data_IF_986246995904
#
_entry.id   IF_986246995904
#
_cell.length_a   1.000
_cell.length_b   1.000
_cell.length_c   1.000
_cell.angle_alpha   90.00
_cell.angle_beta   90.00
_cell.angle_gamma   90.00
#
_symmetry.space_group_name_H-M   'P 1'
#
loop_
_entity.id
_entity.type
_entity.pdbx_description
1 polymer ?
#
# COMPACT_ATOMS: atom_id res chain seq x y z
N UNK A 1 97.28 -7.20 -33.21
CA UNK A 1 95.99 -7.96 -32.12
C UNK A 1 94.57 -7.55 -32.15
N UNK A 2 94.13 -8.63 -33.02
CA UNK A 2 92.68 -8.28 -33.44
C UNK A 2 91.47 -8.96 -31.93
N UNK A 3 90.57 -7.82 -31.66
CA UNK A 3 90.03 -8.25 -30.42
C UNK A 3 88.47 -7.38 -31.15
N UNK A 4 87.63 -8.17 -31.93
CA UNK A 4 86.31 -7.94 -32.23
C UNK A 4 85.44 -6.64 -31.69
N UNK A 5 84.59 -6.28 -33.11
CA UNK A 5 84.15 -5.10 -33.10
C UNK A 5 82.33 -5.52 -32.97
N UNK A 6 82.28 -6.58 -32.53
CA UNK A 6 81.08 -7.40 -32.62
C UNK A 6 79.87 -7.18 -31.44
N UNK A 7 80.18 -6.46 -30.36
CA UNK A 7 79.40 -6.83 -28.99
C UNK A 7 78.97 -5.61 -28.16
N UNK A 8 79.35 -4.37 -29.15
CA UNK A 8 78.53 -2.82 -28.66
C UNK A 8 78.08 -2.41 -29.25
N UNK A 9 76.97 -2.94 -30.29
CA UNK A 9 76.11 -2.40 -31.21
C UNK A 9 74.69 -3.05 -30.69
N UNK A 10 74.69 -3.79 -29.64
CA UNK A 10 73.19 -4.55 -29.06
C UNK A 10 73.18 -3.61 -28.03
N UNK A 11 74.41 -2.69 -27.14
CA UNK A 11 73.60 -2.21 -25.60
C UNK A 11 73.21 -0.54 -26.33
N UNK A 12 73.48 -0.20 -27.48
CA UNK A 12 72.67 1.13 -27.40
C UNK A 12 71.25 0.89 -28.26
N UNK A 13 70.67 0.31 -28.40
CA UNK A 13 69.20 -0.20 -29.16
C UNK A 13 68.00 -0.31 -28.00
N UNK A 14 68.93 -0.76 -26.45
CA UNK A 14 68.08 -0.78 -25.62
C UNK A 14 67.33 0.32 -24.41
N UNK A 15 68.66 1.54 -24.90
CA UNK A 15 68.19 2.83 -24.34
C UNK A 15 67.32 4.32 -24.43
N UNK A 16 66.52 3.64 -25.81
CA UNK A 16 65.97 5.16 -26.69
C UNK A 16 64.08 4.26 -26.14
N UNK A 17 63.73 2.79 -25.85
CA UNK A 17 62.78 2.74 -25.19
C UNK A 17 61.65 2.51 -24.61
N UNK A 18 63.11 3.46 -23.23
CA UNK A 18 62.33 3.94 -22.22
C UNK A 18 61.51 5.06 -21.69
N UNK A 19 61.39 6.06 -22.72
CA UNK A 19 60.82 7.64 -22.20
C UNK A 19 59.44 7.65 -23.08
N UNK A 20 58.83 7.01 -23.51
CA UNK A 20 57.57 7.58 -24.63
C UNK A 20 56.41 6.33 -24.41
N UNK A 21 56.31 6.25 -23.04
CA UNK A 21 55.21 5.64 -22.36
C UNK A 21 54.24 6.84 -21.04
N UNK A 22 54.69 7.57 -21.01
CA UNK A 22 54.59 9.17 -20.21
C UNK A 22 53.54 10.04 -20.17
N UNK A 23 52.74 9.70 -21.86
CA UNK A 23 51.83 10.74 -22.18
C UNK A 23 50.51 9.69 -22.75
N UNK A 24 50.25 8.73 -21.55
CA UNK A 24 48.52 8.59 -21.86
C UNK A 24 48.14 9.39 -20.96
N UNK A 25 46.71 9.99 -21.94
CA UNK A 25 45.97 10.79 -21.31
C UNK A 25 45.29 9.94 -20.18
N UNK A 26 45.03 10.65 -19.00
CA UNK A 26 44.32 9.85 -17.94
C UNK A 26 42.83 10.50 -18.65
N UNK A 27 42.14 9.56 -19.01
CA UNK A 27 40.48 9.80 -19.46
C UNK A 27 40.02 10.20 -18.28
N UNK A 28 39.64 11.48 -18.24
CA UNK A 28 38.58 12.09 -17.70
C UNK A 28 37.46 12.02 -17.82
N UNK A 29 36.46 10.78 -17.91
CA UNK A 29 35.00 10.41 -18.47
C UNK A 29 34.80 9.61 -17.32
N UNK A 30 35.41 9.39 -16.10
CA UNK A 30 34.53 8.77 -14.66
C UNK A 30 33.60 9.90 -14.15
N UNK A 31 33.63 11.05 -14.38
CA UNK A 31 32.97 12.51 -14.10
C UNK A 31 32.24 12.59 -15.00
N UNK A 32 31.72 12.20 -16.12
CA UNK A 32 30.66 13.05 -17.08
C UNK A 32 29.13 11.45 -17.00
N UNK A 33 29.87 10.21 -16.82
CA UNK A 33 28.80 9.17 -16.93
C UNK A 33 28.26 8.74 -15.67
N UNK A 34 28.80 9.52 -14.72
CA UNK A 34 27.76 9.30 -13.10
C UNK A 34 26.56 10.25 -13.01
N UNK A 35 26.93 11.56 -13.82
CA UNK A 35 26.36 12.75 -13.60
C UNK A 35 25.07 12.20 -13.97
N UNK A 36 25.21 11.60 -15.61
CA UNK A 36 24.13 11.55 -16.68
C UNK A 36 23.67 10.25 -15.95
N UNK A 37 23.85 9.27 -15.35
CA UNK A 37 23.36 8.03 -14.81
C UNK A 37 21.71 9.14 -13.59
N UNK A 38 22.81 10.11 -12.88
CA UNK A 38 21.74 10.27 -11.67
C UNK A 38 21.03 11.08 -12.03
N UNK A 39 20.77 11.73 -13.41
CA UNK A 39 20.26 12.45 -14.34
C UNK A 39 18.57 11.49 -14.97
N UNK A 40 19.47 10.37 -15.32
CA UNK A 40 18.52 9.61 -16.09
C UNK A 40 17.52 8.83 -14.82
N UNK A 41 18.10 8.79 -13.40
CA UNK A 41 17.16 8.10 -12.54
C UNK A 41 16.41 9.02 -12.06
N UNK A 42 16.83 10.64 -12.36
CA UNK A 42 15.54 11.88 -11.75
C UNK A 42 14.55 11.28 -12.67
N UNK A 43 15.01 11.19 -14.35
CA UNK A 43 13.87 10.70 -15.45
C UNK A 43 12.37 9.85 -14.96
N UNK A 44 13.23 8.60 -14.16
CA UNK A 44 12.04 7.56 -13.78
C UNK A 44 11.21 8.45 -12.45
N UNK A 45 11.98 9.05 -11.61
CA UNK A 45 11.38 10.28 -10.75
C UNK A 45 10.03 11.17 -11.21
N UNK A 46 10.52 11.82 -12.25
CA UNK A 46 9.57 12.83 -12.83
C UNK A 46 7.79 11.81 -13.19
N UNK A 47 8.32 10.85 -14.12
CA UNK A 47 7.34 9.90 -14.63
C UNK A 47 6.56 9.57 -13.55
N UNK A 48 6.75 8.89 -12.48
CA UNK A 48 6.25 8.22 -11.46
C UNK A 48 5.39 9.90 -10.41
N UNK A 49 6.26 11.20 -10.77
CA UNK A 49 5.88 12.28 -9.99
C UNK A 49 4.45 13.00 -10.57
N UNK A 50 4.70 12.42 -11.92
CA UNK A 50 3.30 13.06 -13.14
C UNK A 50 2.23 11.96 -12.93
N UNK A 51 2.34 10.23 -12.56
CA UNK A 51 1.76 9.69 -11.96
C UNK A 51 0.67 9.57 -11.47
N UNK A 52 1.78 10.01 -9.86
CA UNK A 52 1.14 10.11 -8.90
C UNK A 52 0.52 11.32 -8.46
N UNK A 53 0.91 12.78 -8.96
CA UNK A 53 -0.14 14.14 -9.35
C UNK A 53 -1.33 13.48 -9.90
N UNK A 54 -1.70 12.38 -11.14
CA UNK A 54 -2.46 12.49 -11.74
C UNK A 54 -3.51 11.29 -10.97
N UNK A 55 -2.70 10.86 -10.00
CA UNK A 55 -3.69 9.47 -9.02
C UNK A 55 -4.72 10.40 -8.00
N UNK A 56 -3.50 11.28 -7.50
CA UNK A 56 -3.86 12.21 -6.40
C UNK A 56 -5.32 13.50 -6.55
N UNK A 57 -5.03 13.89 -8.35
CA UNK A 57 -6.37 14.70 -9.05
C UNK A 57 -7.44 14.05 -8.92
N UNK A 58 -7.75 12.46 -9.08
CA UNK A 58 -8.48 11.60 -9.25
C UNK A 58 -9.17 11.15 -7.86
N UNK A 59 -8.35 11.29 -6.59
CA UNK A 59 -8.80 10.89 -5.36
C UNK A 59 -9.20 12.24 -4.88
N UNK A 60 -9.03 13.64 -5.28
CA UNK A 60 -9.41 15.01 -4.86
C UNK A 60 -10.67 14.87 -5.57
N UNK A 61 -11.49 14.28 -6.96
CA UNK A 61 -12.42 14.17 -7.60
C UNK A 61 -13.24 13.87 -6.48
N UNK A 62 -12.79 11.89 -6.20
CA UNK A 62 -13.51 11.71 -5.59
C UNK A 62 -13.76 11.74 -4.14
N UNK A 63 -12.84 12.55 -3.38
CA UNK A 63 -12.92 13.40 -1.86
C UNK A 63 -14.10 14.53 -2.27
N UNK A 64 -14.14 15.43 -3.00
CA UNK A 64 -15.25 16.03 -3.47
C UNK A 64 -16.17 15.61 -3.64
N UNK A 65 -16.70 14.66 -4.30
CA UNK A 65 -17.74 13.84 -4.54
C UNK A 65 -18.64 13.51 -2.97
N UNK A 66 -17.91 12.94 -2.29
CA UNK A 66 -17.92 12.37 -0.87
C UNK A 66 -18.67 13.66 0.34
N UNK A 67 -17.94 14.61 -0.33
CA UNK A 67 -18.37 15.77 0.78
C UNK A 67 -19.29 16.31 0.62
N UNK A 68 -20.13 16.54 -1.23
CA UNK A 68 -21.00 16.98 -1.05
C UNK A 68 -21.96 16.06 -1.04
N UNK A 69 -22.09 14.54 -1.17
CA UNK A 69 -23.27 13.53 -0.67
C UNK A 69 -23.18 13.81 0.36
N UNK A 70 -22.46 14.37 1.92
CA UNK A 70 -22.54 14.33 3.01
C UNK A 70 -22.95 15.27 3.24
N UNK A 71 -23.09 16.40 2.53
CA UNK A 71 -23.85 17.87 2.81
C UNK A 71 -24.99 17.86 2.31
N UNK A 72 -25.45 17.10 0.91
CA UNK A 72 -26.45 17.11 0.77
C UNK A 72 -27.75 15.74 1.46
N UNK A 73 -27.01 14.68 2.31
CA UNK A 73 -27.43 13.97 3.48
C UNK A 73 -27.71 14.86 4.86
N UNK A 74 -26.70 16.49 5.13
CA UNK A 74 -26.88 16.79 6.11
C UNK A 74 -28.51 17.80 5.81
N UNK A 75 -29.02 17.95 4.85
CA UNK A 75 -29.72 18.99 4.43
C UNK A 75 -31.02 18.07 4.39
N UNK A 76 -31.21 16.78 3.70
CA UNK A 76 -32.06 16.05 3.55
C UNK A 76 -32.37 15.69 5.14
N UNK A 77 -31.52 15.40 6.25
CA UNK A 77 -31.95 15.01 7.31
C UNK A 77 -32.20 15.87 8.70
N UNK A 78 -31.99 17.14 8.03
CA UNK A 78 -32.57 18.42 8.52
C UNK A 78 -33.99 18.76 8.31
N UNK A 79 -34.33 18.89 6.40
CA UNK A 79 -35.82 18.48 6.25
C UNK A 79 -36.30 17.79 7.07
N UNK A 80 -36.43 16.49 7.23
CA UNK A 80 -36.91 15.60 7.53
C UNK A 80 -37.24 15.58 9.57
N UNK A 81 -36.47 15.91 9.97
CA UNK A 81 -36.94 16.23 11.20
C UNK A 81 -37.77 17.80 11.73
N UNK A 82 -37.32 18.66 10.56
CA UNK A 82 -38.46 19.67 10.90
C UNK A 82 -39.75 19.52 10.41
N UNK A 83 -40.38 18.76 9.43
CA UNK A 83 -41.53 18.07 9.35
C UNK A 83 -42.05 17.32 10.38
N UNK A 84 -41.19 16.15 11.11
CA UNK A 84 -41.47 15.26 11.94
C UNK A 84 -42.13 16.82 13.27
N UNK A 85 -41.51 17.93 13.86
CA UNK A 85 -41.34 18.43 14.59
C UNK A 85 -42.60 19.40 14.58
N UNK A 86 -43.36 19.89 13.14
CA UNK A 86 -44.26 20.50 12.90
C UNK A 86 -45.55 19.51 13.43
N UNK A 87 -45.56 18.70 12.83
CA UNK A 87 -46.64 17.51 13.38
C UNK A 87 -46.45 17.16 14.68
N UNK A 88 -45.62 17.35 15.36
CA UNK A 88 -45.92 16.85 17.10
C UNK A 88 -45.53 18.04 17.97
N UNK A 89 -45.37 19.73 17.35
CA UNK A 89 -45.89 20.49 17.92
C UNK A 89 -47.27 20.92 18.00
N UNK A 90 -48.13 20.64 16.50
CA UNK A 90 -49.27 20.57 16.25
C UNK A 90 -50.53 19.39 17.38
N UNK A 91 -50.30 18.58 17.92
CA UNK A 91 -50.44 17.50 18.17
C UNK A 91 -50.02 18.13 20.04
N UNK A 92 -49.05 18.56 20.76
CA UNK A 92 -48.79 19.38 21.76
C UNK A 92 -49.66 20.54 21.85
N UNK A 93 -49.42 20.98 20.63
CA UNK A 93 -50.32 22.82 20.61
C UNK A 93 -51.92 22.20 21.46
N UNK A 94 -52.52 21.23 20.69
CA UNK A 94 -53.90 21.08 21.02
C UNK A 94 -54.54 20.05 22.11
N UNK A 95 -53.32 20.26 22.41
CA UNK A 95 -53.47 19.41 24.08
C UNK A 95 -53.30 20.37 24.84
N UNK A 96 -52.74 21.22 24.75
CA UNK A 96 -52.07 22.46 25.23
C UNK A 96 -53.05 23.75 25.54
N UNK A 97 -54.04 23.87 24.20
CA UNK A 97 -54.76 24.80 24.28
C UNK A 97 -56.32 24.26 24.48
N UNK A 98 -56.64 23.43 25.12
CA UNK A 98 -57.83 22.51 25.53
C UNK A 98 -58.21 22.13 24.33
N UNK A 99 -58.15 22.17 23.19
CA UNK A 99 -58.85 21.51 22.01
C UNK A 99 -59.13 20.11 21.88
N UNK A 100 -58.44 19.50 22.46
CA UNK A 100 -58.42 18.00 22.84
C UNK A 100 -59.12 17.62 24.16
N UNK A 101 -60.03 18.72 25.20
CA UNK A 101 -60.77 18.42 26.22
C UNK A 101 -61.98 17.78 26.19
N UNK A 102 -62.58 18.46 25.14
CA UNK A 102 -63.65 18.38 24.37
C UNK A 102 -63.80 16.47 24.16
N UNK A 103 -63.02 16.15 24.01
CA UNK A 103 -63.23 14.59 24.00
C UNK A 103 -63.59 13.63 24.87
N UNK A 104 -62.48 14.00 26.25
CA UNK A 104 -63.45 13.65 27.04
C UNK A 104 -65.26 13.93 27.13
N UNK A 105 -65.14 15.02 27.19
CA UNK A 105 -66.62 15.85 27.17
C UNK A 105 -67.79 14.67 26.09
N UNK A 106 -67.11 14.80 24.92
CA UNK A 106 -67.81 13.49 23.78
C UNK A 106 -68.09 12.38 24.65
N UNK A 107 -67.50 11.94 25.21
CA UNK A 107 -67.62 10.36 25.73
C UNK A 107 -68.62 10.43 26.53
N UNK A 108 -68.62 11.44 27.39
CA UNK A 108 -70.04 11.73 28.31
C UNK A 108 -71.28 12.28 28.17
N UNK A 109 -70.56 13.04 26.52
CA UNK A 109 -72.45 13.48 26.16
C UNK A 109 -72.99 12.60 25.44
N UNK A 110 -72.71 10.98 25.15
CA UNK A 110 -73.33 9.84 24.36
C UNK A 110 -74.73 9.62 24.95
N UNK A 111 -75.88 9.85 24.35
CA UNK A 111 -77.24 8.84 24.34
C UNK A 111 -77.69 7.55 24.32
N UNK A 112 -76.66 7.02 23.28
CA UNK A 112 -76.57 5.34 23.38
C UNK A 112 -75.68 4.40 23.72
N UNK A 113 -75.44 3.00 23.99
CA UNK A 113 -74.21 2.42 23.90
C UNK A 113 -73.56 1.95 22.58
N UNK A 114 -74.44 2.08 22.04
CA UNK A 114 -73.76 1.82 20.10
C UNK A 114 -72.94 3.57 19.66
N UNK A 115 -73.65 4.57 20.02
CA UNK A 115 -72.44 5.44 19.70
C UNK A 115 -71.80 5.57 20.56
N UNK A 116 -71.67 5.18 22.18
CA UNK A 116 -70.26 5.27 22.89
C UNK A 116 -69.44 4.22 22.24
N UNK A 117 -69.63 3.01 21.78
CA UNK A 117 -68.59 2.72 20.81
C UNK A 117 -67.72 2.97 20.05
N UNK A 118 -68.57 3.63 19.21
CA UNK A 118 -68.60 4.68 18.10
C UNK A 118 -67.52 5.66 18.42
N UNK A 119 -67.98 6.43 19.29
CA UNK A 119 -67.21 7.65 20.13
C UNK A 119 -65.86 7.31 20.24
N UNK A 120 -65.65 6.09 21.18
CA UNK A 120 -64.35 4.98 21.59
C UNK A 120 -63.62 4.41 20.63
N UNK A 121 -64.00 4.49 19.22
CA UNK A 121 -63.14 3.68 18.02
C UNK A 121 -62.69 5.51 17.91
N UNK A 122 -63.15 6.49 17.25
CA UNK A 122 -62.74 7.54 16.66
C UNK A 122 -61.70 7.91 17.71
N UNK A 123 -61.83 7.68 19.17
CA UNK A 123 -60.91 8.20 19.99
C UNK A 123 -59.62 7.74 20.09
N UNK A 124 -59.74 6.23 20.12
CA UNK A 124 -58.39 5.27 19.58
C UNK A 124 -57.55 5.91 18.45
N UNK A 125 -58.56 5.99 17.34
CA UNK A 125 -57.75 6.39 16.20
C UNK A 125 -57.08 7.88 16.48
N UNK A 126 -57.61 8.99 17.32
CA UNK A 126 -56.74 10.34 17.26
C UNK A 126 -55.94 9.43 18.53
N UNK A 127 -55.60 9.50 19.27
CA UNK A 127 -55.05 8.56 19.91
C UNK A 127 -53.68 8.13 19.44
N UNK A 128 -53.81 7.49 18.45
CA UNK A 128 -53.16 6.02 17.57
C UNK A 128 -52.05 7.41 16.91
N UNK A 129 -53.00 7.91 16.13
CA UNK A 129 -52.69 9.01 15.55
C UNK A 129 -51.31 10.16 16.04
N UNK A 130 -52.02 10.50 16.96
CA UNK A 130 -50.97 11.77 18.54
C UNK A 130 -49.99 10.92 18.64
N UNK A 131 -49.69 9.70 19.36
CA UNK A 131 -48.37 9.08 19.19
C UNK A 131 -48.14 8.79 18.71
N UNK A 132 -48.55 8.60 17.72
CA UNK A 132 -47.76 8.20 16.18
C UNK A 132 -46.47 9.42 15.46
N UNK A 133 -47.43 10.97 15.58
CA UNK A 133 -46.44 11.87 15.15
C UNK A 133 -45.91 11.95 16.20
N UNK A 134 -45.84 12.08 17.74
CA UNK A 134 -45.12 12.33 18.44
C UNK A 134 -43.42 11.35 18.71
N UNK A 135 -43.63 9.58 18.44
CA UNK A 135 -42.81 8.62 17.65
C UNK A 135 -42.22 9.17 16.65
N UNK A 136 -42.58 9.33 15.56
CA UNK A 136 -41.87 10.11 14.32
C UNK A 136 -41.03 10.82 14.83
N UNK A 137 -41.43 12.06 15.93
CA UNK A 137 -40.70 13.14 15.94
C UNK A 137 -39.34 12.89 16.64
N UNK A 138 -39.69 11.66 17.58
CA UNK A 138 -38.55 10.73 18.50
C UNK A 138 -37.69 10.63 17.81
N UNK A 139 -38.25 9.46 17.02
CA UNK A 139 -37.28 8.80 15.64
C UNK A 139 -36.51 9.43 15.15
N UNK A 140 -36.85 10.92 14.29
CA UNK A 140 -36.61 11.80 13.61
C UNK A 140 -35.30 12.45 14.39
N UNK A 141 -35.62 12.86 15.23
CA UNK A 141 -34.18 13.66 16.63
C UNK A 141 -33.65 12.53 16.96
N UNK A 142 -33.67 11.12 17.32
CA UNK A 142 -32.98 10.47 17.51
C UNK A 142 -32.09 9.92 16.37
N UNK A 143 -32.29 9.87 15.32
CA UNK A 143 -31.18 9.96 13.69
C UNK A 143 -31.06 10.90 13.24
N UNK A 144 -31.22 12.23 13.34
CA UNK A 144 -30.58 13.32 13.04
C UNK A 144 -29.65 13.40 13.90
N UNK A 145 -29.90 13.13 15.55
CA UNK A 145 -28.51 13.38 16.10
C UNK A 145 -27.36 12.29 15.54
N UNK A 146 -27.54 10.90 15.47
CA UNK A 146 -26.62 9.92 15.23
C UNK A 146 -26.14 10.42 13.58
N UNK A 147 -26.83 10.90 12.62
CA UNK A 147 -26.27 11.42 11.29
C UNK A 147 -25.55 12.31 11.73
N UNK A 148 -25.74 13.54 12.16
CA UNK A 148 -24.74 14.31 12.88
C UNK A 148 -23.62 13.98 13.10
N UNK A 149 -23.95 12.90 14.13
CA UNK A 149 -22.63 12.81 14.53
C UNK A 149 -21.39 11.63 13.17
N UNK A 150 -22.04 10.62 13.07
CA UNK A 150 -21.38 10.21 11.75
C UNK A 150 -20.59 11.03 10.91
N UNK A 151 -21.02 12.11 10.56
CA UNK A 151 -20.94 12.78 9.65
C UNK A 151 -19.95 14.36 9.71
N UNK A 152 -20.18 14.45 11.22
CA UNK A 152 -19.36 15.39 11.25
C UNK A 152 -18.02 14.61 11.59
N UNK A 153 -18.04 13.54 12.31
CA UNK A 153 -16.35 12.77 11.64
C UNK A 153 -16.22 12.09 10.57
N UNK A 154 -17.18 12.05 9.60
CA UNK A 154 -16.95 11.70 8.60
C UNK A 154 -15.82 12.66 7.56
N UNK A 155 -16.75 14.12 8.22
CA UNK A 155 -16.60 15.34 7.71
C UNK A 155 -15.06 16.03 8.10
N UNK A 156 -14.86 15.79 9.20
CA UNK A 156 -13.46 15.87 9.91
C UNK A 156 -12.36 15.03 9.10
N UNK A 157 -13.20 13.42 8.65
CA UNK A 157 -12.05 12.70 8.30
C UNK A 157 -11.77 12.95 7.36
N UNK A 158 -12.35 13.30 6.05
CA UNK A 158 -12.48 14.09 5.02
C UNK A 158 -11.37 15.31 4.91
N UNK A 159 -11.57 16.69 5.54
CA UNK A 159 -10.89 17.33 5.81
C UNK A 159 -8.98 16.99 6.22
N UNK A 160 -9.12 16.46 7.52
CA UNK A 160 -7.63 15.84 7.28
C UNK A 160 -7.05 14.83 6.07
N UNK A 161 -7.83 14.16 5.31
CA UNK A 161 -7.55 13.66 4.03
C UNK A 161 -7.03 14.53 3.01
N UNK A 162 -7.69 15.83 3.04
CA UNK A 162 -7.87 16.57 1.89
C UNK A 162 -6.22 17.36 2.29
N UNK A 163 -6.14 17.98 3.50
CA UNK A 163 -5.00 18.21 4.23
C UNK A 163 -3.66 17.65 3.89
N UNK A 164 -3.88 16.32 3.75
CA UNK A 164 -2.82 15.75 3.77
C UNK A 164 -1.99 15.69 1.95
N UNK A 165 -3.65 15.11 1.26
CA UNK A 165 -3.37 15.51 -0.66
C UNK A 165 -2.70 16.49 -0.45
N UNK A 166 -3.02 17.67 -0.39
CA UNK A 166 -2.58 19.01 -0.61
C UNK A 166 -0.57 18.82 -0.60
N UNK A 167 -0.67 18.43 1.33
CA UNK A 167 0.40 18.91 1.13
C UNK A 167 1.28 17.81 0.37
N UNK A 168 1.09 16.69 0.40
CA UNK A 168 1.87 15.47 -0.80
C UNK A 168 2.13 16.03 -2.16
N UNK A 169 1.10 17.02 -2.71
CA UNK A 169 0.78 17.55 -4.08
C UNK A 169 1.92 18.31 -3.88
N UNK A 170 2.01 19.52 -2.97
CA UNK A 170 3.09 20.83 -3.27
C UNK A 170 4.51 19.44 -2.44
N UNK A 171 4.67 19.02 -2.09
CA UNK A 171 5.84 18.51 -2.12
C UNK A 171 6.65 17.54 -3.38
N UNK A 172 5.68 17.31 -4.17
CA UNK A 172 5.53 16.35 -5.45
C UNK A 172 5.99 17.47 -6.69
N UNK A 173 5.28 18.48 -6.68
CA UNK A 173 5.80 19.79 -7.24
C UNK A 173 6.94 20.71 -7.29
N UNK A 174 7.08 20.75 -6.20
CA UNK A 174 8.72 21.31 -5.55
C UNK A 174 9.72 20.28 -6.04
N UNK A 175 9.75 18.71 -5.82
CA UNK A 175 10.37 18.26 -6.31
C UNK A 175 10.66 18.03 -8.01
N UNK A 176 9.09 18.23 -8.31
CA UNK A 176 9.85 17.99 -9.69
C UNK A 176 10.47 19.17 -10.78
N UNK A 177 9.90 20.41 -10.23
CA UNK A 177 10.92 22.23 -9.95
C UNK A 177 12.08 21.76 -9.91
N UNK A 178 12.71 21.15 -8.75
CA UNK A 178 13.91 20.74 -8.80
C UNK A 178 14.71 19.96 -9.66
N UNK A 179 13.95 18.94 -10.19
CA UNK A 179 14.48 18.23 -11.07
C UNK A 179 14.66 19.16 -12.54
N UNK A 180 13.84 19.96 -12.58
CA UNK A 180 13.75 20.55 -14.16
C UNK A 180 14.74 21.51 -14.20
N UNK A 181 15.51 22.43 -12.80
CA UNK A 181 15.98 23.30 -12.75
C UNK A 181 17.52 22.45 -13.20
N UNK A 182 17.31 21.24 -12.19
CA UNK A 182 18.78 20.24 -12.46
C UNK A 182 19.29 20.42 -14.41
N UNK A 183 18.03 19.48 -14.78
CA UNK A 183 17.46 19.50 -16.35
C UNK A 183 18.52 20.69 -16.99
N UNK A 184 18.07 22.30 -16.97
CA UNK A 184 18.10 23.30 -17.62
C UNK A 184 19.33 23.82 -17.63
N UNK A 185 20.31 23.31 -15.86
CA UNK A 185 21.81 23.36 -15.79
C UNK A 185 22.65 22.07 -16.65
N UNK A 186 22.46 21.31 -17.52
CA UNK A 186 23.25 20.82 -18.33
C UNK A 186 23.08 20.65 -19.90
N UNK A 187 24.41 20.91 -20.14
CA UNK A 187 24.64 21.16 -21.16
C UNK A 187 24.26 20.34 -22.81
N UNK A 188 23.86 19.00 -22.16
CA UNK A 188 23.21 18.23 -23.44
C UNK A 188 22.13 17.84 -22.76
N UNK A 189 21.16 19.07 -22.49
CA UNK A 189 19.74 18.98 -21.99
C UNK A 189 18.61 18.35 -23.03
N UNK A 190 19.15 18.16 -24.58
CA UNK A 190 18.10 17.38 -25.76
C UNK A 190 18.30 15.90 -25.65
N UNK A 191 19.64 15.29 -25.63
CA UNK A 191 19.92 14.34 -25.37
C UNK A 191 19.57 13.39 -24.63
N UNK A 192 20.01 13.80 -23.33
CA UNK A 192 19.40 13.71 -21.59
C UNK A 192 17.48 13.36 -21.78
N UNK A 193 17.04 14.60 -21.91
CA UNK A 193 15.25 14.31 -22.13
C UNK A 193 14.88 13.21 -23.29
N UNK A 194 15.74 12.90 -24.28
CA UNK A 194 15.13 12.04 -25.17
C UNK A 194 15.43 10.70 -24.45
N UNK A 195 16.66 10.19 -23.90
CA UNK A 195 16.67 9.34 -22.81
C UNK A 195 16.08 8.76 -21.92
N UNK A 196 15.45 10.01 -21.30
CA UNK A 196 14.81 9.84 -20.26
C UNK A 196 13.57 9.29 -20.49
N UNK A 197 12.84 9.93 -21.67
CA UNK A 197 11.49 9.38 -22.71
C UNK A 197 11.59 7.90 -22.90
N UNK A 198 12.78 7.35 -23.47
CA UNK A 198 13.03 5.93 -23.71
C UNK A 198 12.62 5.29 -22.55
N UNK A 199 13.90 5.51 -21.52
CA UNK A 199 13.59 4.88 -20.00
C UNK A 199 12.19 4.80 -19.68
N UNK A 200 11.38 6.37 -19.78
CA UNK A 200 9.93 5.89 -18.86
C UNK A 200 9.32 5.35 -19.93
N UNK A 201 9.43 5.58 -21.29
CA UNK A 201 8.55 4.36 -22.00
C UNK A 201 8.46 2.61 -21.70
N UNK A 202 10.05 2.36 -21.71
CA UNK A 202 10.81 0.97 -21.28
C UNK A 202 10.50 0.65 -19.98
N UNK A 203 10.59 1.95 -18.62
CA UNK A 203 9.35 1.25 -17.66
C UNK A 203 8.46 0.40 -17.74
N UNK A 204 7.33 1.71 -18.32
CA UNK A 204 6.13 1.67 -18.53
C UNK A 204 5.27 0.37 -18.98
N UNK A 205 5.78 0.26 -20.65
CA UNK A 205 5.23 -0.42 -21.10
C UNK A 205 6.13 -2.20 -20.85
N UNK A 206 7.23 -2.46 -20.39
CA UNK A 206 7.86 -3.34 -20.26
C UNK A 206 8.27 -3.55 -18.56
N UNK A 207 8.57 -2.62 -18.15
CA UNK A 207 8.98 -2.51 -16.22
C UNK A 207 7.84 -3.14 -15.86
N UNK A 208 6.69 -2.14 -15.41
CA UNK A 208 6.04 -2.03 -14.63
C UNK A 208 4.88 -3.57 -14.80
N UNK A 209 4.84 -3.76 -16.27
CA UNK A 209 4.21 -5.09 -16.20
C UNK A 209 4.71 -6.58 -15.78
N UNK A 210 6.42 -6.69 -16.24
CA UNK A 210 6.95 -7.69 -15.38
C UNK A 210 7.08 -7.49 -14.35
N UNK A 211 7.18 -6.78 -13.45
CA UNK A 211 7.68 -6.51 -11.82
C UNK A 211 6.27 -7.05 -11.43
N UNK A 212 5.17 -6.42 -12.27
CA UNK A 212 3.59 -6.74 -11.52
C UNK A 212 3.79 -8.63 -11.79
N UNK A 213 3.78 -8.59 -12.81
CA UNK A 213 3.76 -10.13 -12.42
C UNK A 213 4.87 -11.11 -11.59
N UNK A 214 5.43 -10.68 -11.62
CA UNK A 214 7.01 -11.35 -10.88
C UNK A 214 6.19 -11.02 -8.96
N UNK A 215 5.82 -10.26 -8.77
CA UNK A 215 4.95 -10.45 -7.42
C UNK A 215 3.63 -10.65 -7.44
N UNK A 216 3.07 -10.54 -8.47
CA UNK A 216 1.63 -11.98 -8.09
C UNK A 216 2.41 -12.87 -8.24
N UNK A 217 3.28 -13.78 -8.83
CA UNK A 217 3.30 -14.89 -8.72
C UNK A 217 4.20 -15.31 -7.83
N UNK A 218 5.04 -14.46 -6.83
CA UNK A 218 5.49 -14.02 -5.60
C UNK A 218 4.48 -14.33 -4.52
N UNK A 219 3.72 -13.12 -4.43
CA UNK A 219 2.49 -13.56 -3.17
C UNK A 219 1.79 -15.19 -3.56
N UNK A 220 1.98 -15.28 -4.84
CA UNK A 220 0.73 -16.51 -4.93
C UNK A 220 1.78 -17.73 -4.23
N UNK A 221 2.79 -17.83 -4.61
CA UNK A 221 3.72 -18.57 -3.85
C UNK A 221 4.15 -18.60 -2.73
N UNK A 222 4.00 -17.61 -2.44
CA UNK A 222 4.36 -17.14 -0.56
C UNK A 222 2.93 -17.85 0.04
N UNK A 223 1.46 -17.88 -0.39
CA UNK A 223 0.67 -18.39 0.51
C UNK A 223 1.24 -19.66 0.33
N UNK A 224 1.77 -20.66 -0.48
CA UNK A 224 2.15 -22.09 -0.63
C UNK A 224 3.32 -22.63 0.12
N UNK A 225 3.99 -21.83 0.93
CA UNK A 225 5.14 -21.79 1.70
C UNK A 225 4.77 -22.82 2.82
N UNK A 226 3.83 -23.14 3.07
CA UNK A 226 3.24 -24.12 4.51
C UNK A 226 3.81 -25.44 3.86
N UNK A 227 3.79 -25.51 2.47
CA UNK A 227 3.79 -27.10 1.74
C UNK A 227 5.49 -27.33 1.97
N UNK A 228 6.03 -26.04 1.94
CA UNK A 228 7.82 -26.93 2.67
C UNK A 228 7.63 -27.24 3.67
N UNK A 229 6.70 -26.76 4.59
CA UNK A 229 6.81 -27.49 6.25
C UNK A 229 6.67 -29.16 6.50
N UNK A 230 5.31 -29.37 5.00
CA UNK A 230 5.01 -30.52 5.18
C UNK A 230 5.89 -31.10 4.34
N UNK A 231 6.09 -31.05 3.15
CA UNK A 231 7.04 -31.65 2.32
C UNK A 231 8.71 -32.49 2.64
N UNK A 232 8.77 -32.35 3.88
CA UNK A 232 9.94 -33.32 4.33
C UNK A 232 9.78 -34.85 4.60
N UNK A 233 9.89 -35.17 3.45
CA UNK A 233 9.34 -36.83 3.76
C UNK A 233 10.33 -37.63 3.20
N UNK A 234 11.74 -37.26 3.11
CA UNK A 234 12.53 -38.06 2.97
C UNK A 234 14.00 -38.12 3.84
N UNK A 235 14.14 -39.05 4.32
CA UNK A 235 15.55 -39.32 5.39
C UNK A 235 15.55 -38.45 6.61
N UNK A 236 15.30 -37.21 6.74
CA UNK A 236 15.26 -36.37 8.03
C UNK A 236 13.69 -36.34 8.13
N UNK A 237 13.59 -36.88 9.24
CA UNK A 237 11.92 -37.29 10.22
C UNK A 237 11.10 -36.11 10.32
N UNK A 238 11.73 -34.68 10.36
CA UNK A 238 11.43 -33.58 10.52
C UNK A 238 12.24 -32.60 9.86
N UNK A 239 11.38 -31.81 8.47
CA UNK A 239 11.20 -31.27 7.39
C UNK A 239 11.92 -29.74 7.62
N UNK A 240 11.59 -28.63 7.49
CA UNK A 240 12.20 -27.07 7.61
C UNK A 240 11.56 -26.49 8.98
N UNK A 241 10.58 -27.43 9.38
CA UNK A 241 10.30 -27.21 11.14
C UNK A 241 11.21 -27.98 12.22
N UNK A 242 12.27 -27.09 12.80
CA UNK A 242 13.02 -27.87 13.79
C UNK A 242 11.58 -27.57 15.65
N UNK A 243 11.81 -28.72 16.14
CA UNK A 243 10.91 -28.70 17.54
C UNK A 243 11.86 -28.85 18.65
N UNK A 244 11.84 -28.18 19.68
CA UNK A 244 12.59 -27.97 20.95
C UNK A 244 11.35 -28.08 21.97
N UNK A 245 10.51 -28.62 21.90
CA UNK A 245 9.38 -28.77 23.28
C UNK A 245 8.61 -27.60 22.97
N UNK A 246 8.10 -26.88 23.00
CA UNK A 246 7.17 -25.56 23.07
C UNK A 246 7.39 -24.69 21.82
N UNK A 247 8.77 -24.35 21.97
CA UNK A 247 9.24 -23.86 20.92
C UNK A 247 9.32 -24.36 19.57
N UNK A 248 9.39 -24.05 18.34
CA UNK A 248 9.19 -24.23 16.66
C UNK A 248 9.98 -23.31 16.05
N UNK A 249 10.72 -23.77 15.11
CA UNK A 249 11.85 -23.10 14.24
C UNK A 249 11.47 -23.33 13.03
N UNK A 250 10.83 -22.21 11.88
CA UNK A 250 11.01 -22.64 10.58
C UNK A 250 12.37 -22.34 9.82
N UNK A 251 13.23 -23.01 9.47
CA UNK A 251 14.37 -22.88 8.34
C UNK A 251 14.39 -23.23 6.95
N UNK A 252 14.73 -22.21 6.39
CA UNK A 252 15.25 -22.14 4.81
C UNK A 252 15.99 -21.74 4.31
N UNK A 253 16.78 -22.12 3.50
CA UNK A 253 17.83 -21.83 2.74
C UNK A 253 17.93 -20.79 1.49
N UNK A 254 18.65 -20.37 1.20
CA UNK A 254 18.52 -19.72 0.03
C UNK A 254 18.16 -21.23 -1.27
N UNK A 255 18.66 -22.14 -1.52
CA UNK A 255 19.01 -23.07 -2.18
C UNK A 255 17.45 -23.63 -2.30
N UNK A 256 16.73 -23.79 -1.05
CA UNK A 256 15.37 -24.02 -0.91
C UNK A 256 14.11 -23.18 -0.82
N UNK A 257 14.85 -21.79 -0.96
CA UNK A 257 13.78 -21.40 -1.28
C UNK A 257 13.59 -20.77 -2.95
N UNK A 258 14.71 -20.99 -3.32
CA UNK A 258 14.82 -20.68 -5.03
C UNK A 258 14.41 -22.13 -5.77
N UNK A 259 14.43 -23.02 -5.14
CA UNK A 259 14.23 -24.70 -5.93
C UNK A 259 12.59 -24.69 -5.27
N UNK A 260 11.59 -23.90 -4.34
CA UNK A 260 10.64 -24.01 -4.50
C UNK A 260 9.59 -23.23 -5.34
N UNK A 261 10.19 -21.54 -5.57
CA UNK A 261 10.12 -20.75 -6.51
C UNK A 261 10.05 -21.48 -8.01
N UNK A 262 10.93 -21.61 -7.81
CA UNK A 262 11.01 -22.19 -9.69
C UNK A 262 10.22 -23.65 -9.61
N UNK A 263 9.85 -24.14 -9.05
CA UNK A 263 8.71 -25.31 -8.76
C UNK A 263 7.38 -24.89 -9.05
N UNK A 264 7.38 -23.61 -8.51
CA UNK A 264 5.48 -23.19 -8.72
C UNK A 264 5.69 -22.39 -9.44
N UNK A 265 7.00 -21.64 -10.45
CA UNK A 265 6.30 -20.93 -11.15
C UNK A 265 7.39 -20.82 -12.23
N UNK A 266 7.65 -21.45 -13.46
CA UNK A 266 8.61 -21.20 -14.14
C UNK A 266 9.23 -19.85 -14.58
N UNK A 267 8.95 -18.49 -14.59
CA UNK A 267 9.31 -17.85 -14.52
C UNK A 267 10.23 -17.02 -13.34
N UNK A 268 10.48 -17.97 -11.75
CA UNK A 268 11.52 -18.04 -11.15
C UNK A 268 12.88 -18.53 -11.67
N UNK A 269 13.27 -19.32 -12.65
CA UNK A 269 14.10 -19.67 -13.07
C UNK A 269 15.26 -18.80 -13.77
N UNK A 270 14.86 -17.03 -13.43
CA UNK A 270 15.66 -16.04 -14.65
C UNK A 270 15.88 -15.87 -12.96
N UNK A 271 15.39 -15.36 -11.94
CA UNK A 271 15.59 -14.74 -10.27
C UNK A 271 16.51 -15.43 -9.42
N UNK A 272 17.11 -15.26 -8.72
CA UNK A 272 18.05 -15.63 -7.57
C UNK A 272 17.63 -14.93 -6.55
N UNK A 273 17.76 -15.50 -5.24
CA UNK A 273 17.36 -15.32 -4.55
C UNK A 273 18.38 -15.21 -3.02
N UNK A 274 18.18 -14.76 -2.32
CA UNK A 274 19.82 -14.66 -1.36
C UNK A 274 19.33 -14.06 -0.33
N UNK A 275 19.49 -14.62 0.70
CA UNK A 275 19.46 -14.35 2.20
C UNK A 275 20.78 -13.82 2.87
N UNK A 276 20.99 -12.66 3.50
CA UNK A 276 21.67 -11.83 3.94
C UNK A 276 21.80 -11.64 5.41
N UNK A 277 22.42 -10.99 5.96
CA UNK A 277 22.46 -10.20 7.76
C UNK A 277 20.65 -9.01 7.56
N UNK A 278 20.21 -9.78 8.09
CA UNK A 278 18.88 -8.49 8.06
C UNK A 278 18.14 -8.11 6.72
N UNK A 279 18.22 -8.82 5.73
CA UNK A 279 17.98 -8.27 4.51
C UNK A 279 17.73 -9.86 3.39
N UNK A 280 16.51 -9.97 2.80
CA UNK A 280 16.73 -10.70 1.45
C UNK A 280 16.90 -9.89 0.19
N UNK A 281 17.68 -10.30 -1.08
CA UNK A 281 17.73 -9.97 -2.10
C UNK A 281 17.11 -10.61 -3.29
N UNK A 282 16.46 -9.95 -4.24
CA UNK A 282 16.11 -10.99 -5.35
C UNK A 282 16.39 -10.14 -6.66
N UNK A 283 17.69 -10.95 -7.46
CA UNK A 283 17.75 -10.54 -8.80
C UNK A 283 18.16 -11.62 -10.04
N UNK A 284 17.81 -10.85 -11.05
CA UNK A 284 17.77 -10.99 -12.50
C UNK A 284 17.89 -10.78 -13.92
N UNK A 285 17.83 -11.33 -14.54
CA UNK A 285 17.43 -10.84 -15.72
C UNK A 285 16.43 -11.28 -16.65
N UNK A 286 15.57 -10.40 -17.13
CA UNK A 286 14.37 -11.23 -18.62
C UNK A 286 14.92 -10.30 -19.88
N UNK A 287 15.28 -11.21 -21.26
CA UNK A 287 15.96 -10.18 -22.04
C UNK A 287 16.94 -9.00 -21.50
N UNK A 288 16.33 -8.05 -22.00
CA UNK A 288 17.39 -6.96 -21.88
C UNK A 288 16.66 -5.83 -20.51
N UNK A 289 16.02 -7.10 -20.09
CA UNK A 289 15.85 -6.43 -18.46
C UNK A 289 15.95 -6.77 -17.23
N UNK A 290 17.30 -6.10 -16.57
CA UNK A 290 17.54 -6.44 -15.67
C UNK A 290 16.75 -6.29 -14.37
N UNK A 291 16.79 -6.88 -13.01
CA UNK A 291 15.74 -6.49 -12.14
C UNK A 291 16.31 -6.82 -10.54
N UNK A 292 16.53 -5.87 -9.62
CA UNK A 292 16.57 -6.41 -8.53
C UNK A 292 15.67 -5.56 -7.28
N UNK A 293 15.48 -6.64 -6.39
CA UNK A 293 14.52 -6.19 -5.39
C UNK A 293 15.50 -6.50 -4.36
N UNK A 294 15.35 -5.84 -3.18
CA UNK A 294 15.89 -5.86 -1.74
C UNK A 294 14.59 -4.98 -0.92
N UNK A 295 14.46 -6.23 0.15
CA UNK A 295 13.51 -6.14 1.37
C UNK A 295 13.39 -6.95 2.41
N UNK A 296 13.04 -6.46 3.42
CA UNK A 296 13.56 -7.31 5.28
C UNK A 296 11.98 -8.09 6.07
N UNK A 297 12.27 -8.50 6.65
CA UNK A 297 10.87 -9.38 7.72
C UNK A 297 10.64 -8.70 8.78
N UNK A 298 10.12 -8.02 9.18
CA UNK A 298 9.69 -7.51 10.32
C UNK A 298 8.21 -8.04 10.93
N UNK A 299 8.22 -8.19 11.97
CA UNK A 299 7.02 -8.13 13.24
C UNK A 299 6.02 -7.29 12.87
N UNK A 300 4.75 -7.76 12.45
CA UNK A 300 3.67 -6.91 12.16
C UNK A 300 2.41 -7.54 13.43
N UNK A 301 1.48 -7.27 13.62
CA UNK A 301 -0.09 -7.49 13.84
C UNK A 301 -0.94 -7.23 12.76
N UNK A 302 -1.97 -7.91 13.01
CA UNK A 302 -3.24 -7.91 11.65
C UNK A 302 -4.14 -7.10 12.48
N UNK A 303 -4.61 -5.87 11.06
CA UNK A 303 -5.21 -4.86 11.66
C UNK A 303 -6.83 -5.42 11.22
N UNK A 304 -7.04 -6.42 11.45
CA UNK A 304 -8.63 -7.47 11.35
C UNK A 304 -9.31 -7.34 12.89
N UNK A 305 -8.50 -6.82 14.13
CA UNK A 305 -8.81 -7.11 15.00
C UNK A 305 -9.20 -8.82 15.89
N UNK A 306 -7.97 -8.92 14.85
CA UNK A 306 -7.69 -10.66 15.87
C UNK A 306 -6.18 -10.13 16.46
N UNK A 307 -6.21 -9.25 16.39
CA UNK A 307 -4.14 -9.11 17.26
C UNK A 307 -3.07 -10.62 17.11
N UNK A 308 -3.59 -11.20 15.67
CA UNK A 308 -2.39 -11.71 15.50
C UNK A 308 -1.16 -11.62 14.90
N UNK A 309 -0.28 -12.05 15.48
CA UNK A 309 1.39 -11.87 14.96
C UNK A 309 1.38 -12.34 13.94
N UNK A 310 2.21 -11.49 12.55
CA UNK A 310 2.29 -12.06 11.51
C UNK A 310 3.81 -11.56 10.88
N UNK A 311 4.57 -12.03 9.70
CA UNK A 311 5.79 -11.33 9.46
C UNK A 311 5.27 -10.55 8.19
N UNK A 312 5.83 -9.44 8.58
CA UNK A 312 5.69 -8.54 7.05
C UNK A 312 6.47 -8.54 6.49
N UNK A 313 6.32 -8.71 4.95
CA UNK A 313 7.77 -7.86 3.77
C UNK A 313 7.80 -6.84 4.03
N UNK A 314 8.62 -5.89 3.89
CA UNK A 314 8.84 -4.96 3.92
C UNK A 314 10.14 -4.33 2.35
N UNK A 315 9.18 -3.81 1.18
CA UNK A 315 10.36 -3.57 0.10
C UNK A 315 11.54 -2.72 0.56
N UNK A 316 12.61 -2.43 0.57
CA UNK A 316 13.31 -1.50 0.76
C UNK A 316 14.19 -0.47 -0.42
N UNK A 317 14.64 -1.71 -1.73
CA UNK A 317 14.86 -1.03 -2.59
C UNK A 317 14.67 -1.87 -4.07
N UNK A 318 13.93 -1.40 -5.16
CA UNK A 318 13.83 -1.99 -6.36
C UNK A 318 14.47 -0.77 -7.39
N UNK A 319 15.55 -1.68 -8.52
CA UNK A 319 15.98 -1.45 -9.21
C UNK A 319 15.31 -2.47 -11.12
N UNK A 320 15.66 -1.31 -11.65
CA UNK A 320 15.03 -1.29 -13.20
C UNK A 320 16.32 -0.91 -13.55
N UNK A 321 16.92 -1.99 -14.64
CA UNK A 321 18.39 -1.93 -15.61
C UNK A 321 19.39 -1.09 -14.69
N UNK A 322 19.60 -1.42 -13.57
CA UNK A 322 20.70 -0.94 -12.65
C UNK A 322 20.19 0.60 -12.24
N UNK A 323 18.67 1.27 -12.56
CA UNK A 323 18.28 2.24 -11.50
C UNK A 323 17.20 1.94 -10.76
N UNK A 324 17.62 2.98 -9.58
CA UNK A 324 16.59 2.22 -8.11
C UNK A 324 15.42 3.37 -8.55
N UNK A 325 14.30 2.63 -8.22
CA UNK A 325 12.85 3.21 -8.24
C UNK A 325 12.58 3.66 -7.37
N UNK A 326 12.19 5.17 -7.57
CA UNK A 326 11.20 5.98 -6.83
C UNK A 326 10.44 5.33 -5.29
N UNK A 327 10.49 5.96 -4.28
CA UNK A 327 9.57 5.15 -3.20
C UNK A 327 7.72 5.32 -3.58
N UNK A 328 7.36 6.10 -4.33
CA UNK A 328 6.04 6.09 -4.72
C UNK A 328 5.99 4.71 -5.59
N UNK A 329 6.41 3.63 -6.58
CA UNK A 329 6.31 2.77 -7.18
C UNK A 329 6.75 1.71 -6.03
N UNK A 330 7.69 1.76 -4.95
CA UNK A 330 8.15 0.90 -3.98
C UNK A 330 6.86 0.49 -3.10
N UNK A 331 6.31 1.66 -2.63
CA UNK A 331 4.82 1.67 -1.71
C UNK A 331 3.76 1.09 -2.59
N UNK A 332 3.74 1.34 -4.00
CA UNK A 332 2.62 0.96 -4.43
C UNK A 332 2.50 -0.70 -4.54
N UNK A 333 3.51 -1.18 -5.10
CA UNK A 333 4.06 -2.65 -4.67
C UNK A 333 3.76 -3.35 -3.61
N UNK A 334 4.30 -2.58 -2.63
CA UNK A 334 4.33 -3.54 -1.43
C UNK A 334 2.86 -3.30 -0.85
N UNK A 335 1.89 -2.31 -1.22
CA UNK A 335 0.37 -2.50 -0.94
C UNK A 335 -0.51 -3.28 -1.98
N UNK A 336 0.22 -3.36 -2.86
CA UNK A 336 -0.56 -4.29 -4.40
C UNK A 336 -0.16 -5.68 -4.04
N UNK A 337 0.32 -6.18 -3.41
CA UNK A 337 0.48 -7.66 -3.27
C UNK A 337 1.41 -7.86 -1.71
N UNK A 338 0.12 -8.63 -1.47
CA UNK A 338 1.12 -9.73 0.29
C UNK A 338 2.03 -10.63 -0.23
N UNK A 339 3.16 -10.27 0.05
CA UNK A 339 4.43 -11.47 0.30
C UNK A 339 4.99 -11.34 2.13
N UNK A 340 3.59 -11.14 2.56
CA UNK A 340 3.43 -11.51 4.19
C UNK A 340 3.62 -13.17 4.43
N UNK A 341 4.63 -13.92 5.72
CA UNK A 341 4.29 -15.36 6.12
C UNK A 341 3.54 -14.77 7.01
N UNK A 342 2.42 -16.05 7.19
CA UNK A 342 1.20 -16.21 8.28
C UNK A 342 1.58 -17.62 8.88
N UNK A 343 1.94 -17.50 9.65
CA UNK A 343 2.31 -19.00 10.56
C UNK A 343 1.04 -19.45 10.97
N UNK A 344 -0.06 -19.03 11.02
CA UNK A 344 -1.51 -19.41 11.32
C UNK A 344 -2.02 -20.49 9.98
N UNK A 345 -1.56 -20.08 8.52
CA UNK A 345 -1.12 -21.09 7.44
C UNK A 345 -0.45 -22.57 7.33
N UNK A 346 0.62 -22.27 8.18
CA UNK A 346 1.39 -23.63 8.37
C UNK A 346 0.70 -24.16 9.71
N UNK A 347 0.11 -23.54 10.96
CA UNK A 347 -0.56 -24.23 11.47
C UNK A 347 -1.11 -23.18 12.76
N UNK A 348 -2.82 -23.49 12.76
CA UNK A 348 -3.71 -22.55 13.48
C UNK A 348 -3.22 -22.06 14.85
N UNK A 349 -2.16 -23.32 15.64
CA UNK A 349 -1.88 -23.60 17.29
C UNK A 349 -0.47 -22.45 17.28
N UNK A 350 0.24 -22.31 16.02
CA UNK A 350 1.64 -21.69 15.74
C UNK A 350 1.30 -20.44 15.84
N UNK A 351 2.29 -19.25 16.72
CA UNK A 351 2.57 -18.15 16.56
C UNK A 351 3.73 -17.50 16.17
N UNK A 352 3.99 -16.07 15.91
CA UNK A 352 5.21 -15.94 15.62
C UNK A 352 5.65 -15.34 17.02
N UNK A 353 7.51 -15.62 16.96
CA UNK A 353 8.28 -14.62 18.13
C UNK A 353 8.92 -13.95 17.65
N UNK A 354 9.67 -14.35 16.37
CA UNK A 354 11.13 -13.66 15.86
C UNK A 354 11.11 -14.34 14.53
N UNK A 355 11.68 -13.08 13.90
CA UNK A 355 12.13 -13.75 12.47
C UNK A 355 13.69 -13.17 12.90
N UNK A 356 14.74 -13.97 12.32
CA UNK A 356 16.04 -13.85 11.80
C UNK A 356 16.57 -14.30 10.50
N UNK A 357 17.09 -13.16 9.87
CA UNK A 357 17.73 -13.31 8.76
C UNK A 357 19.40 -13.35 8.76
N UNK A 358 20.08 -14.35 8.37
CA UNK A 358 21.47 -14.95 8.30
C UNK A 358 21.95 -15.17 7.50
N UNK A 359 23.28 -15.17 6.58
CA UNK A 359 23.73 -15.27 5.41
C UNK A 359 23.33 -16.66 5.01
N UNK A 360 22.34 -16.80 4.01
CA UNK A 360 22.04 -17.78 2.99
C UNK A 360 20.79 -18.84 3.80
N UNK A 361 20.23 -17.99 5.21
CA UNK A 361 19.07 -18.77 5.85
C UNK A 361 18.31 -17.76 6.37
N UNK A 362 16.99 -17.96 5.98
CA UNK A 362 16.09 -17.49 6.99
C UNK A 362 15.10 -18.69 8.62
N UNK A 363 15.28 -18.04 9.23
CA UNK A 363 14.71 -18.65 10.76
C UNK A 363 13.26 -18.06 11.14
N UNK A 364 12.39 -18.22 10.90
CA UNK A 364 11.09 -18.13 11.93
C UNK A 364 10.94 -18.65 13.46
N UNK A 365 11.59 -17.98 13.97
CA UNK A 365 10.50 -18.61 15.37
C UNK A 365 9.27 -18.60 16.13
N UNK A 366 8.96 -19.39 15.98
CA UNK A 366 7.24 -19.59 16.17
C UNK A 366 6.98 -20.49 17.65
N UNK A 367 6.11 -20.62 18.48
CA UNK A 367 5.71 -20.82 19.58
C UNK A 367 4.31 -21.25 19.76
N UNK A 368 3.86 -22.26 20.49
CA UNK A 368 2.46 -22.40 20.46
C UNK A 368 1.29 -21.79 21.14
N UNK A 369 0.43 -21.07 20.83
CA UNK A 369 -0.57 -20.31 20.85
C UNK A 369 -1.70 -21.46 22.23
N UNK A 370 -1.29 -20.89 22.99
CA UNK A 370 -2.42 -21.65 23.97
C UNK A 370 -3.75 -21.27 24.30
#
# INVERSE_FOLDING_TARGET
>A
MRVNIRQWAILALFSVYGCLSALWPYSAYAESGQADRSLLQKGLTIYEIDQELSRIADQEIKLQAQMQSAEQQIREAEHSTSEAKIHAAKVVRSYYMGDRDSLWVLLFSVGSFSDAVSVLDYLQMILRNDKQALQRHTDAWQRLTSVKKELADAHTSLQRTKERYLQQRERLAALQKEVDAQLADSKEQAALLQQMLELNKLWENKGIPLFKTYFQALAGAMQQLPELVTSGGGKNKNGNLVMNGVNYTFQMTDSELNDFLRKKNERFRNLTFHFYPDQVSASGQEGDIAVMIRGSYEMAVMDDGSEKPFIRFRILEMQFNGFSLPSTTVEEFEKSFDLGIYPQNIASFLQVTGVRLEEGKLSILLKLAL
#
